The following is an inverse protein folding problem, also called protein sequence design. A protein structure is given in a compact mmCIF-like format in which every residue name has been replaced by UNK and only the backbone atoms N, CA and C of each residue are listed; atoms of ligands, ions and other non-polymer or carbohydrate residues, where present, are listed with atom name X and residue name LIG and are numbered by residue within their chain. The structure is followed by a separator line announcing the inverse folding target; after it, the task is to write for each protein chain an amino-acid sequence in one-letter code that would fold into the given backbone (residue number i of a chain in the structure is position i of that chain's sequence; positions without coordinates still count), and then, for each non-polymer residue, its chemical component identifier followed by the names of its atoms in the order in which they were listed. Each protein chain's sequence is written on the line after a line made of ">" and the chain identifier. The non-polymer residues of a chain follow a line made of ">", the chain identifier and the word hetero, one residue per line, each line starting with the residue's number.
data_IF_584913212397
#
_entry.id   IF_584913212397
#
_cell.length_a   1.000
_cell.length_b   1.000
_cell.length_c   1.000
_cell.angle_alpha   90.00
_cell.angle_beta   90.00
_cell.angle_gamma   90.00
#
_symmetry.space_group_name_H-M   'P 1'
#
loop_
_entity.id
_entity.type
_entity.pdbx_description
1 polymer ?
#
# COMPACT_ATOMS: atom_id res chain seq x y z
N UNK A 1 -62.89 -64.78 142.53
CA UNK A 1 -62.22 -65.54 141.07
C UNK A 1 -61.31 -64.38 141.36
N UNK A 2 -60.26 -64.58 141.53
CA UNK A 2 -58.37 -64.49 141.76
C UNK A 2 -57.68 -65.21 141.62
N UNK A 3 -57.61 -66.65 141.46
CA UNK A 3 -56.26 -67.51 141.48
C UNK A 3 -56.07 -68.55 140.92
N UNK A 4 -56.55 -68.42 139.35
CA UNK A 4 -56.55 -69.84 139.02
C UNK A 4 -56.35 -68.88 137.63
N UNK A 5 -55.97 -67.74 137.46
CA UNK A 5 -55.26 -67.20 136.12
C UNK A 5 -53.85 -66.97 136.17
N UNK A 6 -53.60 -67.07 137.35
CA UNK A 6 -51.92 -66.43 137.75
C UNK A 6 -50.70 -67.78 137.63
N UNK A 7 -51.52 -69.09 138.04
CA UNK A 7 -51.38 -70.30 137.48
C UNK A 7 -50.62 -70.50 136.59
N UNK A 8 -51.61 -70.33 135.64
CA UNK A 8 -51.54 -70.48 134.53
C UNK A 8 -50.48 -69.49 133.66
N UNK A 9 -50.19 -68.44 134.18
CA UNK A 9 -49.25 -67.45 134.12
C UNK A 9 -47.91 -67.71 134.22
N UNK A 10 -47.60 -68.62 135.90
CA UNK A 10 -46.71 -68.94 136.10
C UNK A 10 -45.93 -70.48 135.57
N UNK A 11 -47.11 -71.03 135.01
CA UNK A 11 -46.70 -72.30 134.24
C UNK A 11 -46.01 -72.25 132.76
N UNK A 12 -46.59 -70.62 132.20
CA UNK A 12 -46.05 -70.50 131.03
C UNK A 12 -44.46 -69.69 130.45
N UNK A 13 -44.58 -68.89 132.14
CA UNK A 13 -43.19 -68.85 133.09
C UNK A 13 -42.09 -69.47 132.45
N UNK A 14 -42.52 -70.65 133.39
CA UNK A 14 -41.48 -71.94 133.44
C UNK A 14 -41.33 -72.69 132.44
N UNK A 15 -42.37 -72.66 131.34
CA UNK A 15 -41.88 -73.09 130.12
C UNK A 15 -41.26 -72.15 129.05
N UNK A 16 -41.50 -71.29 129.24
CA UNK A 16 -40.27 -69.96 128.71
C UNK A 16 -39.08 -69.82 128.83
N UNK A 17 -38.89 -70.03 130.33
CA UNK A 17 -37.52 -70.07 130.87
C UNK A 17 -36.86 -71.16 130.64
N UNK A 18 -37.56 -72.24 130.61
CA UNK A 18 -37.13 -74.07 130.05
C UNK A 18 -36.66 -74.17 128.62
N UNK A 19 -37.22 -73.30 127.56
CA UNK A 19 -37.03 -73.30 126.20
C UNK A 19 -36.15 -72.58 126.01
N UNK A 20 -36.06 -71.26 126.76
CA UNK A 20 -34.61 -70.08 126.76
C UNK A 20 -33.27 -70.51 126.88
N UNK A 21 -33.85 -71.34 128.19
CA UNK A 21 -32.73 -72.28 128.79
C UNK A 21 -31.92 -73.30 127.94
N UNK A 22 -32.84 -74.20 126.87
CA UNK A 22 -32.58 -75.14 126.33
C UNK A 22 -31.97 -74.62 124.71
N UNK A 23 -32.36 -73.71 124.31
CA UNK A 23 -31.78 -72.78 123.04
C UNK A 23 -30.44 -72.42 123.49
N UNK A 24 -30.37 -72.22 124.57
CA UNK A 24 -28.91 -71.35 125.21
C UNK A 24 -27.85 -72.61 124.77
N UNK A 25 -28.59 -73.46 125.53
CA UNK A 25 -27.68 -74.92 125.55
C UNK A 25 -27.55 -74.96 123.88
N UNK A 26 -28.00 -75.46 122.93
CA UNK A 26 -28.13 -75.71 122.00
C UNK A 26 -27.39 -74.70 120.87
N UNK A 27 -27.21 -73.69 121.12
CA UNK A 27 -26.23 -72.42 120.38
C UNK A 27 -25.18 -72.46 121.12
N UNK A 28 -24.68 -72.78 122.49
CA UNK A 28 -23.37 -73.62 123.21
C UNK A 28 -22.93 -74.28 122.69
N UNK A 29 -23.60 -75.56 122.33
CA UNK A 29 -22.54 -77.04 121.98
C UNK A 29 -22.72 -76.72 120.14
N UNK A 30 -23.18 -76.21 119.53
CA UNK A 30 -22.99 -75.63 117.88
C UNK A 30 -21.71 -74.89 117.82
N UNK A 31 -21.73 -73.66 119.06
CA UNK A 31 -20.19 -72.73 119.03
C UNK A 31 -18.99 -73.59 119.34
N UNK A 32 -19.36 -74.43 120.07
CA UNK A 32 -18.29 -75.76 120.33
C UNK A 32 -17.60 -76.49 119.17
N UNK A 33 -18.38 -76.66 118.32
CA UNK A 33 -18.01 -77.62 117.37
C UNK A 33 -17.43 -76.91 116.41
N UNK A 34 -17.58 -75.31 116.43
CA UNK A 34 -16.57 -75.04 114.90
C UNK A 34 -15.71 -74.29 115.63
N UNK A 35 -14.66 -74.44 116.63
CA UNK A 35 -13.73 -74.35 117.16
C UNK A 35 -12.18 -75.70 117.04
N UNK A 36 -12.79 -76.15 115.90
CA UNK A 36 -11.28 -77.46 115.56
C UNK A 36 -10.68 -76.78 114.59
N UNK A 37 -9.05 -76.51 115.37
CA UNK A 37 -8.23 -75.62 114.73
C UNK A 37 -7.55 -76.69 113.48
N UNK A 38 -8.16 -77.30 112.63
CA UNK A 38 -7.87 -78.05 111.59
C UNK A 38 -7.72 -77.65 110.29
N UNK A 39 -8.88 -76.89 109.85
CA UNK A 39 -9.02 -76.37 108.71
C UNK A 39 -8.79 -75.27 108.37
N UNK A 40 -7.96 -74.69 109.02
CA UNK A 40 -7.70 -72.68 108.81
C UNK A 40 -6.14 -72.75 107.75
N UNK A 41 -5.12 -73.88 107.59
CA UNK A 41 -4.08 -73.73 106.87
C UNK A 41 -4.57 -74.31 105.48
N UNK A 42 -4.95 -74.78 105.44
CA UNK A 42 -5.48 -74.89 103.63
C UNK A 42 -6.44 -74.11 103.32
N UNK A 43 -7.12 -73.60 104.20
CA UNK A 43 -7.78 -72.62 103.53
C UNK A 43 -7.37 -70.90 103.83
N UNK A 44 -5.85 -70.82 104.08
CA UNK A 44 -5.16 -69.97 103.99
C UNK A 44 -4.27 -70.22 102.38
N UNK A 45 -3.56 -71.33 102.34
CA UNK A 45 -3.01 -71.45 101.31
C UNK A 45 -3.70 -71.89 99.89
N UNK A 46 -4.91 -71.92 99.89
CA UNK A 46 -5.31 -71.29 99.07
C UNK A 46 -6.32 -70.02 98.44
N UNK A 47 -6.28 -69.37 99.99
CA UNK A 47 -6.31 -67.72 99.62
C UNK A 47 -4.93 -67.45 98.79
N UNK A 48 -3.95 -67.47 99.59
CA UNK A 48 -3.05 -67.36 98.71
C UNK A 48 -2.35 -67.63 97.24
N UNK A 49 -3.01 -68.69 97.06
CA UNK A 49 -3.23 -69.16 95.79
C UNK A 49 -3.91 -68.59 94.77
N UNK A 50 -5.14 -68.32 95.40
CA UNK A 50 -6.48 -67.22 94.73
C UNK A 50 -5.67 -66.05 94.21
N UNK A 51 -5.15 -65.25 95.38
CA UNK A 51 -4.07 -63.79 95.05
C UNK A 51 -3.20 -64.08 93.59
N UNK A 52 -2.52 -65.01 93.95
CA UNK A 52 -1.63 -65.15 92.78
C UNK A 52 -2.15 -65.85 91.48
N UNK A 53 -3.02 -66.45 91.73
CA UNK A 53 -3.83 -66.65 90.46
C UNK A 53 -4.92 -65.64 89.57
N UNK A 54 -5.93 -64.57 90.38
CA UNK A 54 -5.94 -63.21 90.31
C UNK A 54 -4.43 -62.25 89.68
N UNK A 55 -3.63 -62.07 90.49
CA UNK A 55 -1.90 -61.21 90.01
C UNK A 55 -1.91 -62.07 88.47
N UNK A 56 -1.69 -63.11 88.88
CA UNK A 56 -1.72 -63.74 87.16
C UNK A 56 -2.49 -63.08 86.15
N UNK A 57 -3.44 -63.23 86.72
CA UNK A 57 -5.12 -63.24 85.36
C UNK A 57 -4.58 -61.65 84.89
N UNK A 58 -4.43 -60.62 85.86
CA UNK A 58 -5.02 -59.47 85.75
C UNK A 58 -2.91 -59.17 84.96
N UNK A 59 -2.40 -59.46 85.02
CA UNK A 59 -1.06 -59.64 84.58
C UNK A 59 -0.99 -59.79 83.17
N UNK A 60 -1.40 -61.47 83.20
CA UNK A 60 -1.69 -61.70 81.55
C UNK A 60 -2.86 -60.69 80.50
N UNK A 61 -4.26 -60.16 81.16
CA UNK A 61 -5.08 -59.16 80.73
C UNK A 61 -4.16 -58.05 80.33
N UNK A 62 -3.23 -57.58 81.20
CA UNK A 62 -2.52 -56.46 80.98
C UNK A 62 -1.22 -56.39 79.83
N UNK A 63 -0.83 -57.53 79.58
CA UNK A 63 -0.08 -57.81 78.72
C UNK A 63 -0.73 -57.88 77.49
N UNK A 64 -2.20 -58.75 77.39
CA UNK A 64 -2.62 -58.75 76.26
C UNK A 64 -2.89 -57.15 75.35
N UNK A 65 -3.60 -56.49 76.70
CA UNK A 65 -3.81 -55.35 75.42
C UNK A 65 -2.66 -54.64 75.73
N UNK A 66 -1.31 -54.66 76.22
CA UNK A 66 -0.25 -53.69 75.49
C UNK A 66 -0.04 -54.26 74.45
N UNK A 67 -0.55 -55.72 74.00
CA UNK A 67 0.06 -56.08 72.65
C UNK A 67 -0.78 -55.72 71.64
N UNK A 68 -2.23 -55.67 72.11
CA UNK A 68 -2.90 -55.47 70.88
C UNK A 68 -3.11 -53.45 70.83
N UNK A 69 -2.24 -53.23 71.57
CA UNK A 69 -2.18 -52.07 71.62
C UNK A 69 -1.10 -51.42 70.40
N UNK A 70 -0.01 -52.24 70.57
CA UNK A 70 1.18 -52.09 69.91
C UNK A 70 0.86 -52.73 68.49
N UNK A 71 0.06 -53.66 68.21
CA UNK A 71 -0.13 -54.14 67.13
C UNK A 71 -1.21 -53.14 66.71
N UNK A 72 -2.24 -52.70 67.26
CA UNK A 72 -3.07 -51.49 66.71
C UNK A 72 -2.16 -50.38 66.41
N UNK A 73 -1.25 -49.97 66.73
CA UNK A 73 -0.19 -49.14 66.67
C UNK A 73 0.73 -49.40 65.19
N UNK A 74 1.37 -50.12 65.13
CA UNK A 74 1.96 -50.73 63.85
C UNK A 74 1.05 -50.58 62.82
N UNK A 75 -0.49 -51.36 63.09
CA UNK A 75 -1.70 -50.77 61.83
C UNK A 75 -1.88 -49.62 61.47
N UNK A 76 -1.73 -48.85 62.41
CA UNK A 76 -1.97 -47.66 62.52
C UNK A 76 -0.89 -46.34 61.65
N UNK A 77 -0.07 -47.24 62.11
CA UNK A 77 1.35 -46.46 61.32
C UNK A 77 1.32 -46.74 59.45
N UNK A 78 1.07 -47.95 59.51
CA UNK A 78 0.95 -48.75 58.67
C UNK A 78 -0.21 -47.79 57.45
N UNK A 79 -1.19 -47.68 57.77
CA UNK A 79 -2.76 -46.75 57.09
C UNK A 79 -2.49 -45.67 57.22
N UNK A 80 -1.60 -44.81 58.02
CA UNK A 80 -1.15 -43.65 58.15
C UNK A 80 0.26 -43.03 56.86
N UNK A 81 0.51 -44.49 56.37
CA UNK A 81 2.01 -43.98 55.17
C UNK A 81 1.08 -44.01 53.96
N UNK A 82 0.28 -45.05 54.08
CA UNK A 82 -0.83 -45.16 52.42
C UNK A 82 -1.47 -43.74 52.38
N UNK A 83 -2.08 -43.24 53.53
CA UNK A 83 -2.71 -41.62 53.47
C UNK A 83 -1.95 -41.00 53.15
N UNK A 84 -0.92 -40.45 53.61
CA UNK A 84 -0.07 -39.90 53.03
C UNK A 84 0.24 -39.73 51.80
N UNK A 85 0.71 -41.22 51.52
CA UNK A 85 1.24 -40.99 50.10
C UNK A 85 -0.25 -40.78 48.85
N UNK A 86 -1.15 -41.38 49.09
CA UNK A 86 -2.45 -40.40 48.96
C UNK A 86 -2.44 -39.25 48.84
N UNK A 87 -2.48 -38.69 49.67
CA UNK A 87 -2.43 -37.17 49.64
C UNK A 87 -1.24 -36.43 48.90
N UNK A 88 0.00 -37.23 49.13
CA UNK A 88 0.76 -36.30 48.44
C UNK A 88 0.51 -36.29 46.92
N UNK A 89 -0.44 -37.46 46.34
CA UNK A 89 -0.42 -37.89 44.85
C UNK A 89 -1.69 -36.73 44.27
N UNK A 90 -2.52 -36.80 45.26
CA UNK A 90 -3.60 -35.74 45.12
C UNK A 90 -3.50 -34.29 44.82
N UNK A 91 -2.55 -33.94 45.93
CA UNK A 91 -1.35 -32.43 45.84
C UNK A 91 -0.84 -32.67 44.39
N UNK A 92 -0.05 -33.54 44.23
CA UNK A 92 0.37 -33.42 42.99
C UNK A 92 -0.55 -33.10 41.92
N UNK A 93 -1.28 -34.08 41.60
CA UNK A 93 -2.52 -33.84 40.33
C UNK A 93 -3.15 -32.38 40.76
N UNK A 94 -3.33 -31.71 41.68
CA UNK A 94 -4.02 -30.36 41.85
C UNK A 94 -3.11 -29.29 41.46
N UNK A 95 -2.38 -29.14 42.04
CA UNK A 95 -0.74 -28.65 41.16
C UNK A 95 -0.80 -29.14 40.13
N UNK A 96 -0.57 -29.63 39.03
CA UNK A 96 -0.77 -29.97 37.91
C UNK A 96 -2.21 -29.22 36.89
N UNK A 97 -3.06 -29.60 37.41
CA UNK A 97 -4.66 -29.30 37.09
C UNK A 97 -4.15 -27.62 36.87
N UNK A 98 -3.94 -26.91 38.26
CA UNK A 98 -4.29 -25.50 38.12
C UNK A 98 -2.75 -25.04 37.82
N UNK A 99 -1.88 -25.49 37.36
CA UNK A 99 -0.91 -25.04 36.46
C UNK A 99 -1.81 -25.15 34.73
N UNK A 100 -1.76 -26.11 34.13
CA UNK A 100 -2.96 -26.60 32.83
C UNK A 100 -4.08 -25.34 32.94
N UNK A 101 -4.45 -25.01 34.37
CA UNK A 101 -5.94 -24.01 34.19
C UNK A 101 -4.70 -22.81 34.09
N UNK A 102 -3.47 -22.11 34.87
CA UNK A 102 -3.54 -21.17 34.65
C UNK A 102 -2.74 -20.83 32.70
N UNK A 103 -2.65 -22.01 32.50
CA UNK A 103 -2.11 -21.55 31.31
C UNK A 103 -3.41 -21.28 30.30
N UNK A 104 -4.76 -22.48 30.01
CA UNK A 104 -5.31 -22.43 29.51
C UNK A 104 -6.23 -20.64 29.27
N UNK A 105 -6.05 -19.96 31.06
CA UNK A 105 -6.28 -18.43 31.24
C UNK A 105 -5.79 -17.81 30.19
N UNK A 106 -4.66 -17.65 29.39
CA UNK A 106 -3.82 -16.90 28.39
C UNK A 106 -4.27 -17.18 27.42
N UNK A 107 -5.01 -18.65 27.27
CA UNK A 107 -5.40 -19.01 25.52
C UNK A 107 -6.48 -17.68 24.65
N UNK A 108 -7.44 -17.33 25.52
CA UNK A 108 -8.07 -15.97 24.63
C UNK A 108 -7.14 -14.69 25.07
N UNK A 109 -6.08 -14.24 25.36
CA UNK A 109 -5.30 -13.46 25.12
C UNK A 109 -4.64 -13.91 23.81
N UNK A 110 -3.87 -14.58 23.75
CA UNK A 110 -3.29 -15.21 22.66
C UNK A 110 -4.47 -15.05 20.91
N UNK A 111 -5.85 -15.40 21.29
CA UNK A 111 -6.52 -15.52 20.42
C UNK A 111 -6.78 -13.99 19.90
N UNK A 112 -7.26 -13.26 20.84
CA UNK A 112 -7.18 -11.60 20.63
C UNK A 112 -5.88 -10.98 20.01
N UNK A 113 -4.79 -11.33 20.27
CA UNK A 113 -3.87 -11.23 19.25
C UNK A 113 -3.32 -11.51 17.95
N UNK A 114 -3.81 -13.02 17.71
CA UNK A 114 -4.47 -13.47 16.40
C UNK A 114 -5.38 -12.76 15.70
N UNK A 115 -6.24 -12.45 16.47
CA UNK A 115 -7.18 -11.90 15.80
C UNK A 115 -7.12 -10.60 15.45
N UNK A 116 -6.12 -9.57 16.46
CA UNK A 116 -5.70 -8.29 15.95
C UNK A 116 -4.49 -8.42 14.82
N UNK A 117 -3.45 -9.36 14.53
CA UNK A 117 -2.74 -9.49 13.40
C UNK A 117 -3.53 -9.96 12.37
N UNK A 118 -4.64 -10.41 12.44
CA UNK A 118 -5.33 -11.00 11.03
C UNK A 118 -6.21 -9.65 10.51
N UNK A 119 -6.82 -9.03 11.73
CA UNK A 119 -7.37 -7.60 11.30
C UNK A 119 -6.17 -6.99 10.62
N UNK A 120 -5.28 -6.53 11.32
CA UNK A 120 -3.93 -5.64 10.72
C UNK A 120 -4.04 -5.94 9.23
N UNK A 121 -3.27 -7.28 8.75
CA UNK A 121 -3.20 -8.09 7.81
C UNK A 121 -4.25 -8.05 6.86
N UNK A 122 -5.90 -8.15 6.67
CA UNK A 122 -6.87 -7.53 5.95
C UNK A 122 -6.58 -5.99 5.89
N UNK A 123 -6.17 -5.12 6.82
CA UNK A 123 -6.31 -3.82 6.57
C UNK A 123 -4.98 -3.54 5.30
N UNK A 124 -3.91 -4.09 5.92
CA UNK A 124 -2.63 -3.89 5.01
C UNK A 124 -2.99 -4.35 3.46
N UNK A 125 -4.00 -5.48 3.14
CA UNK A 125 -4.65 -6.14 1.94
C UNK A 125 -5.49 -5.21 1.61
N UNK A 126 -6.57 -4.44 1.90
CA UNK A 126 -7.21 -3.68 1.65
C UNK A 126 -5.94 -2.27 0.85
N UNK A 127 -5.25 -1.83 1.85
CA UNK A 127 -4.07 -0.91 1.46
C UNK A 127 -3.50 -0.88 0.41
N UNK A 128 -2.81 -2.23 -0.09
CA UNK A 128 -2.51 -2.75 -1.19
C UNK A 128 -3.55 -2.64 -2.03
N UNK A 129 -4.62 -2.99 -2.36
CA UNK A 129 -5.89 -2.94 -3.73
C UNK A 129 -5.83 -1.48 -3.59
N UNK A 130 -6.05 -0.73 -2.94
CA UNK A 130 -6.21 1.02 -2.83
C UNK A 130 -5.02 1.30 -3.43
N UNK A 131 -3.53 1.32 -3.10
CA UNK A 131 -2.08 1.28 -4.30
C UNK A 131 -2.17 1.04 -5.57
N UNK A 132 -2.47 0.28 -5.84
CA UNK A 132 -2.46 -0.56 -7.45
C UNK A 132 -3.79 0.11 -7.96
N UNK A 133 -5.02 0.25 -7.53
CA UNK A 133 -5.83 1.34 -7.96
C UNK A 133 -5.39 2.69 -8.10
N UNK A 134 -4.93 3.58 -7.55
CA UNK A 134 -4.07 4.67 -7.80
C UNK A 134 -2.72 4.58 -8.98
N UNK A 135 -2.04 3.08 -8.86
CA UNK A 135 -1.52 3.17 -9.82
C UNK A 135 -1.63 3.10 -10.94
N UNK A 136 -2.51 2.15 -11.40
CA UNK A 136 -3.48 2.28 -12.54
C UNK A 136 -3.82 3.26 -12.94
N UNK A 137 -4.39 4.19 -12.10
CA UNK A 137 -5.57 5.54 -11.68
C UNK A 137 -4.00 6.65 -12.81
N UNK A 138 -2.94 6.94 -12.22
CA UNK A 138 -1.95 6.85 -12.37
C UNK A 138 -1.47 6.85 -13.40
N UNK A 139 -1.24 5.62 -14.30
CA UNK A 139 -0.70 4.87 -15.51
C UNK A 139 -1.96 5.60 -16.94
N UNK A 140 -3.24 5.93 -16.73
CA UNK A 140 -4.08 6.05 -17.48
C UNK A 140 -3.98 7.19 -17.67
N UNK A 141 -3.58 8.57 -16.34
CA UNK A 141 -3.52 10.12 -16.35
C UNK A 141 -1.74 10.08 -17.40
N UNK A 142 -0.86 9.06 -17.07
CA UNK A 142 0.14 9.16 -18.18
C UNK A 142 0.01 8.83 -19.38
N UNK A 143 -0.71 7.72 -19.83
CA UNK A 143 -0.95 7.29 -21.33
C UNK A 143 -1.47 8.83 -22.08
N UNK A 144 -2.84 9.21 -21.21
CA UNK A 144 -3.58 10.48 -21.77
C UNK A 144 -2.59 11.65 -22.16
N UNK A 145 -1.30 12.45 -21.10
CA UNK A 145 -0.86 12.95 -20.80
C UNK A 145 0.10 12.87 -22.49
N UNK A 146 0.55 11.81 -22.67
CA UNK A 146 1.69 11.47 -23.53
C UNK A 146 0.70 11.79 -25.09
N UNK A 147 -0.37 11.38 -24.82
CA UNK A 147 -1.26 11.08 -26.28
C UNK A 147 -1.60 12.75 -26.49
N UNK A 148 -2.09 13.47 -25.28
CA UNK A 148 -1.71 15.04 -25.52
C UNK A 148 -0.96 15.89 -26.16
N UNK A 149 0.26 15.40 -25.47
CA UNK A 149 1.60 15.85 -25.88
C UNK A 149 2.36 16.05 -27.21
N UNK A 150 1.76 14.15 -27.97
CA UNK A 150 2.21 13.83 -29.25
C UNK A 150 0.93 14.54 -30.31
N UNK A 151 -0.22 14.55 -29.58
CA UNK A 151 -1.58 15.56 -30.90
C UNK A 151 -1.02 17.08 -30.39
N UNK A 152 -0.55 17.33 -29.79
CA UNK A 152 0.05 18.83 -30.04
C UNK A 152 1.05 19.02 -30.31
N UNK A 153 2.45 18.53 -30.70
CA UNK A 153 3.46 17.82 -31.26
C UNK A 153 2.89 18.29 -33.28
N UNK A 154 2.00 17.32 -33.42
CA UNK A 154 1.63 16.65 -34.67
C UNK A 154 0.62 18.30 -35.20
N UNK A 155 0.26 18.86 -34.04
CA UNK A 155 -0.30 20.30 -34.22
C UNK A 155 0.76 21.01 -34.75
N UNK A 156 1.39 21.35 -33.85
CA UNK A 156 2.71 22.85 -34.07
C UNK A 156 3.23 22.25 -34.90
N UNK A 157 3.80 20.62 -35.60
CA UNK A 157 4.00 20.38 -36.97
C UNK A 157 3.44 20.91 -38.12
N UNK A 158 2.39 20.86 -37.74
CA UNK A 158 1.65 20.91 -39.29
C UNK A 158 0.94 22.63 -39.65
N UNK A 159 1.15 23.56 -38.03
CA UNK A 159 0.87 24.65 -38.18
C UNK A 159 2.33 25.52 -38.59
N UNK A 160 3.56 24.77 -38.33
CA UNK A 160 5.06 25.32 -38.88
C UNK A 160 4.87 25.48 -40.18
N UNK A 161 4.46 23.85 -41.06
CA UNK A 161 4.66 23.50 -42.12
C UNK A 161 3.90 24.44 -42.65
N UNK A 162 2.43 24.95 -42.49
CA UNK A 162 1.01 25.81 -43.14
C UNK A 162 2.50 26.85 -43.07
N UNK A 163 2.84 27.74 -42.37
CA UNK A 163 3.26 29.13 -42.17
C UNK A 163 4.39 29.28 -43.32
N UNK A 164 5.57 27.79 -43.22
CA UNK A 164 6.40 27.87 -44.32
C UNK A 164 5.83 27.98 -45.57
N UNK A 165 4.50 27.38 -46.07
CA UNK A 165 4.48 27.36 -47.36
C UNK A 165 3.58 28.36 -47.76
N UNK A 166 3.06 29.32 -46.76
CA UNK A 166 2.22 30.81 -46.85
C UNK A 166 3.91 31.81 -47.13
N UNK A 167 4.61 31.45 -46.94
CA UNK A 167 5.79 32.39 -46.72
C UNK A 167 6.36 32.20 -48.02
N UNK A 168 6.38 30.87 -48.46
CA UNK A 168 7.19 30.29 -49.98
C UNK A 168 6.03 30.74 -51.11
N UNK A 169 4.95 30.88 -51.36
CA UNK A 169 3.68 31.41 -52.28
C UNK A 169 4.10 33.02 -52.12
N UNK A 170 4.20 33.59 -50.79
CA UNK A 170 4.62 35.05 -50.62
C UNK A 170 5.68 35.25 -51.48
N UNK A 171 6.48 34.57 -50.95
CA UNK A 171 8.02 34.98 -52.12
C UNK A 171 7.88 34.77 -53.32
N UNK A 172 7.31 33.55 -53.89
CA UNK A 172 6.54 33.68 -55.45
C UNK A 172 6.40 34.35 -55.82
N UNK A 173 5.45 34.55 -54.89
CA UNK A 173 3.99 35.85 -55.85
C UNK A 173 5.28 37.33 -55.81
N UNK A 174 5.94 37.90 -54.95
CA UNK A 174 6.66 38.73 -54.73
C UNK A 174 7.93 38.68 -56.31
N UNK A 175 8.41 37.16 -56.45
CA UNK A 175 9.59 37.27 -57.25
C UNK A 175 8.79 37.18 -58.77
N UNK A 176 7.58 36.72 -59.18
CA UNK A 176 6.67 36.97 -60.25
C UNK A 176 6.30 38.16 -60.63
N UNK A 177 6.01 39.44 -59.51
CA UNK A 177 5.60 40.48 -59.49
C UNK A 177 6.95 41.69 -60.21
N UNK A 178 8.20 41.03 -59.62
CA UNK A 178 9.23 41.75 -59.98
C UNK A 178 9.63 41.26 -61.61
N UNK A 179 9.23 39.94 -61.95
CA UNK A 179 9.78 39.49 -63.17
C UNK A 179 8.90 40.25 -64.16
N UNK A 180 7.39 40.45 -63.58
CA UNK A 180 6.81 41.21 -64.59
C UNK A 180 6.27 42.62 -64.92
N UNK A 181 6.65 43.54 -63.68
CA UNK A 181 7.10 44.64 -63.94
C UNK A 181 8.43 44.99 -64.68
N UNK A 182 9.60 44.39 -64.46
CA UNK A 182 10.50 44.00 -65.41
C UNK A 182 10.28 44.49 -66.49
N UNK A 183 9.61 43.28 -67.11
CA UNK A 183 8.99 42.73 -68.49
C UNK A 183 8.52 44.02 -69.24
N UNK A 184 7.34 44.54 -68.02
CA UNK A 184 6.64 45.56 -68.90
C UNK A 184 7.14 46.56 -69.42
N UNK A 185 7.99 46.96 -68.44
CA UNK A 185 9.35 48.15 -68.48
C UNK A 185 10.31 47.79 -69.83
N UNK A 186 10.49 46.56 -70.09
CA UNK A 186 11.44 46.12 -71.33
C UNK A 186 10.61 46.45 -72.61
N UNK A 187 9.11 45.83 -72.09
CA UNK A 187 8.45 46.23 -73.56
C UNK A 187 7.91 47.83 -73.69
N UNK A 188 7.88 48.53 -72.61
CA UNK A 188 7.48 49.69 -73.01
C UNK A 188 8.91 50.46 -73.81
N UNK A 189 10.24 50.27 -73.29
CA UNK A 189 11.02 50.53 -73.68
C UNK A 189 11.54 50.72 -75.08
N UNK A 190 11.28 49.24 -75.35
CA UNK A 190 11.53 48.91 -77.05
C UNK A 190 10.11 49.54 -77.77
N UNK A 191 9.12 49.85 -77.34
CA UNK A 191 8.00 50.39 -77.71
C UNK A 191 8.37 51.75 -78.04
N UNK A 192 9.24 52.54 -77.34
CA UNK A 192 9.78 53.92 -77.59
C UNK A 192 10.48 54.28 -78.20
N UNK A 193 11.20 53.17 -78.38
CA UNK A 193 12.35 53.16 -79.28
C UNK A 193 12.01 53.31 -80.48
N UNK A 194 11.06 52.28 -81.11
CA UNK A 194 10.47 52.14 -81.81
C UNK A 194 9.81 53.30 -82.88
N UNK A 195 8.88 54.09 -81.98
CA UNK A 195 8.70 55.01 -81.92
C UNK A 195 9.72 56.60 -81.99
N UNK A 196 10.80 56.50 -81.60
CA UNK A 196 11.48 57.68 -82.03
C UNK A 196 12.35 56.98 -83.12
N UNK A 197 12.89 55.60 -83.04
CA UNK A 197 12.93 55.52 -84.76
C UNK A 197 12.24 55.99 -85.94
N UNK A 198 10.85 55.48 -85.95
CA UNK A 198 9.77 56.29 -86.49
C UNK A 198 9.76 57.92 -86.79
N UNK A 199 9.91 58.35 -85.93
CA UNK A 199 9.49 59.69 -85.79
C UNK A 199 10.94 60.37 -86.29
N UNK A 200 12.32 59.70 -86.59
CA UNK A 200 13.64 60.35 -86.86
C UNK A 200 13.48 59.70 -88.56
N UNK A 201 13.05 58.74 -88.65
CA UNK A 201 12.74 58.68 -89.99
C UNK A 201 11.73 59.62 -90.73
N UNK A 202 10.48 59.90 -90.36
CA UNK A 202 9.81 61.32 -90.79
C UNK A 202 10.28 62.15 -90.84
N UNK A 203 11.67 63.17 -89.75
CA UNK A 203 12.36 63.98 -89.91
C UNK A 203 12.99 64.10 -90.91
N UNK A 204 14.24 62.79 -91.25
CA UNK A 204 14.85 63.02 -92.23
C UNK A 204 14.28 63.35 -93.61
N UNK A 205 13.16 62.32 -93.70
CA UNK A 205 12.40 63.07 -94.82
C UNK A 205 12.24 64.19 -95.00
N UNK A 206 11.57 64.37 -93.96
CA UNK A 206 11.02 66.24 -93.94
C UNK A 206 11.98 66.90 -94.46
N UNK A 207 12.93 66.52 -94.06
CA UNK A 207 14.56 67.80 -93.83
C UNK A 207 15.33 67.66 -95.47
N UNK A 208 15.10 66.30 -95.78
CA UNK A 208 15.31 66.41 -97.37
C UNK A 208 14.43 66.81 -98.56
N UNK A 209 12.98 66.71 -97.79
CA UNK A 209 11.92 67.60 -98.69
C UNK A 209 12.14 68.82 -98.39
N UNK A 210 12.81 70.00 -97.39
CA UNK A 210 12.84 70.95 -97.16
C UNK A 210 14.29 71.29 -98.15
N UNK A 211 15.03 70.44 -98.22
CA UNK A 211 16.68 70.69 -98.81
C UNK A 211 15.77 70.73 -100.07
N UNK A 212 15.07 69.79 -100.80
CA UNK A 212 14.44 69.85 -102.08
C UNK A 212 13.90 71.26 -102.51
N UNK A 213 12.63 71.51 -101.30
CA UNK A 213 12.40 72.89 -101.74
C UNK A 213 13.20 73.97 -101.95
N UNK A 214 14.04 74.17 -101.06
CA UNK A 214 15.08 75.14 -101.34
C UNK A 214 16.20 74.81 -102.53
N UNK A 215 16.52 74.02 -103.16
CA UNK A 215 17.04 73.81 -104.29
C UNK A 215 16.38 74.05 -105.35
N UNK A 216 15.22 74.01 -105.25
CA UNK A 216 14.20 73.47 -106.77
C UNK A 216 12.50 74.39 -107.01
N UNK A 217 12.48 75.11 -105.60
CA UNK A 217 11.70 75.91 -105.33
C UNK A 217 9.94 75.43 -105.56
N UNK A 218 9.98 73.83 -105.82
CA UNK A 218 8.96 73.31 -105.72
C UNK A 218 9.14 72.71 -104.62
N UNK A 219 7.86 71.64 -103.78
CA UNK A 219 7.90 70.77 -103.28
C UNK A 219 8.18 69.69 -104.10
N UNK A 220 9.38 68.56 -103.50
CA UNK A 220 8.86 67.03 -103.69
C UNK A 220 7.61 66.68 -103.77
N UNK A 221 6.88 66.61 -104.86
CA UNK A 221 5.93 65.36 -104.33
C UNK A 221 6.98 63.99 -104.80
N UNK A 222 7.15 63.11 -103.56
CA UNK A 222 7.41 61.98 -103.68
C UNK A 222 6.45 61.30 -104.03
N UNK A 223 6.31 59.97 -104.63
CA UNK A 223 5.25 59.44 -105.00
C UNK A 223 5.00 58.55 -104.07
N UNK A 224 3.81 58.12 -103.79
CA UNK A 224 3.05 57.25 -103.19
C UNK A 224 3.94 55.79 -103.42
N UNK A 225 4.26 55.36 -102.63
CA UNK A 225 4.22 53.60 -102.99
C UNK A 225 3.16 53.05 -103.77
N UNK A 226 3.51 52.73 -104.86
CA UNK A 226 2.88 52.08 -105.68
C UNK A 226 3.19 50.54 -105.58
N UNK A 227 2.13 50.11 -105.01
CA UNK A 227 2.09 48.35 -105.17
C UNK A 227 1.20 48.01 -103.57
N UNK A 228 -0.38 48.49 -103.53
CA UNK A 228 -0.94 47.95 -103.42
C UNK A 228 -2.35 48.76 -102.93
N UNK A 229 -3.39 48.87 -104.12
CA UNK A 229 -4.73 49.14 -103.56
C UNK A 229 -5.31 48.76 -102.50
N UNK A 230 -5.93 49.99 -102.25
CA UNK A 230 -7.10 50.30 -102.45
C UNK A 230 -8.17 51.07 -102.02
N UNK A 231 -8.69 52.52 -102.77
CA UNK A 231 -9.29 53.74 -102.43
C UNK A 231 -10.56 53.41 -101.58
N UNK A 232 -10.93 54.50 -100.78
CA UNK A 232 -12.31 55.04 -99.97
C UNK A 232 -11.95 55.10 -98.49
N UNK A 233 -12.23 55.41 -97.85
CA UNK A 233 -12.44 56.87 -97.76
C UNK A 233 -12.17 57.85 -96.60
N UNK A 234 -12.46 59.15 -97.27
CA UNK A 234 -11.89 60.47 -96.60
C UNK A 234 -13.02 60.49 -95.62
N UNK A 235 -12.48 61.06 -94.26
CA UNK A 235 -13.14 62.15 -93.71
C UNK A 235 -14.29 61.42 -92.51
N UNK A 236 -13.43 61.29 -91.02
CA UNK A 236 -14.27 61.85 -90.08
C UNK A 236 -13.39 62.00 -88.60
N UNK A 237 -13.64 62.71 -87.39
CA UNK A 237 -12.42 62.50 -86.34
C UNK A 237 -13.12 62.04 -85.56
N UNK A 238 -13.37 60.48 -85.84
CA UNK A 238 -13.87 59.40 -85.43
C UNK A 238 -13.00 58.30 -85.42
N UNK A 239 -11.74 58.37 -85.96
CA UNK A 239 -10.69 56.77 -85.72
C UNK A 239 -9.60 57.32 -84.76
N UNK A 240 -10.28 57.93 -83.66
CA UNK A 240 -9.59 57.70 -82.28
C UNK A 240 -10.48 56.75 -81.91
N UNK A 241 -11.74 56.47 -82.22
CA UNK A 241 -12.49 55.24 -81.35
C UNK A 241 -11.83 54.05 -81.87
N UNK A 242 -11.26 53.74 -83.07
CA UNK A 242 -10.89 53.06 -84.13
C UNK A 242 -9.73 52.49 -83.60
N UNK A 243 -8.81 52.78 -82.83
CA UNK A 243 -8.24 52.03 -81.91
C UNK A 243 -8.78 50.97 -81.68
N UNK A 244 -9.02 49.84 -82.15
CA UNK A 244 -8.96 48.51 -81.69
C UNK A 244 -7.37 48.03 -81.42
N UNK A 245 -7.15 48.18 -79.81
CA UNK A 245 -6.41 47.35 -79.12
C UNK A 245 -6.37 46.12 -79.79
N UNK A 246 -5.43 45.48 -80.59
CA UNK A 246 -5.40 44.04 -80.68
C UNK A 246 -5.13 43.24 -79.49
N UNK A 247 -5.66 43.68 -78.11
CA UNK A 247 -5.55 42.73 -77.19
C UNK A 247 -7.08 41.51 -77.58
N UNK A 248 -7.24 41.49 -78.23
CA UNK A 248 -8.71 39.90 -78.36
C UNK A 248 -7.90 38.94 -78.83
N UNK A 249 -6.48 38.81 -78.89
CA UNK A 249 -6.51 37.32 -78.96
C UNK A 249 -5.86 36.62 -77.32
N UNK A 250 -6.00 37.90 -76.31
CA UNK A 250 -5.70 36.87 -74.97
C UNK A 250 -6.43 37.14 -73.88
N UNK A 251 -8.05 37.62 -74.45
CA UNK A 251 -8.71 37.16 -73.73
C UNK A 251 -9.81 36.04 -73.43
N UNK A 252 -10.27 35.18 -74.40
CA UNK A 252 -10.13 33.81 -74.86
C UNK A 252 -9.06 33.11 -73.59
N UNK A 253 -7.71 33.65 -73.60
CA UNK A 253 -6.53 32.85 -72.90
C UNK A 253 -6.50 33.32 -71.42
N UNK A 254 -6.64 34.56 -71.11
CA UNK A 254 -6.75 34.78 -69.64
C UNK A 254 -7.91 34.13 -69.02
N UNK A 255 -9.60 34.06 -69.89
CA UNK A 255 -10.66 33.31 -69.66
C UNK A 255 -9.94 31.68 -69.02
N UNK A 256 -9.42 31.18 -69.61
CA UNK A 256 -8.55 29.95 -69.87
C UNK A 256 -7.52 29.48 -68.37
N UNK A 257 -6.68 30.83 -68.24
CA UNK A 257 -6.11 31.06 -66.88
C UNK A 257 -6.59 31.78 -65.68
N UNK A 258 -7.42 32.23 -65.71
CA UNK A 258 -8.56 32.44 -64.33
C UNK A 258 -9.20 31.20 -63.91
N UNK A 259 -9.52 30.50 -64.56
CA UNK A 259 -10.71 29.54 -64.71
C UNK A 259 -11.68 30.13 -64.17
N UNK A 260 -13.05 29.45 -64.28
CA UNK A 260 -14.54 29.36 -64.06
C UNK A 260 -14.30 29.64 -62.08
N UNK A 261 -14.85 30.93 -62.07
CA UNK A 261 -15.03 31.54 -60.91
C UNK A 261 -15.82 30.71 -59.90
N UNK A 262 -16.49 29.47 -60.48
CA UNK A 262 -17.77 28.79 -59.94
C UNK A 262 -16.94 27.78 -59.61
N UNK A 263 -15.97 27.00 -58.67
CA UNK A 263 -15.74 26.68 -57.57
C UNK A 263 -15.06 26.58 -56.80
N UNK A 264 -15.69 27.36 -55.83
CA UNK A 264 -14.95 27.62 -54.50
C UNK A 264 -15.98 27.23 -53.60
N UNK A 265 -16.61 25.92 -53.82
CA UNK A 265 -17.39 25.33 -52.47
C UNK A 265 -17.58 23.92 -52.75
N UNK A 266 -16.96 23.56 -51.39
CA UNK A 266 -16.76 22.17 -51.38
C UNK A 266 -15.64 20.96 -51.72
N UNK A 267 -14.42 21.53 -50.95
CA UNK A 267 -13.57 20.33 -50.72
C UNK A 267 -13.70 19.75 -49.21
N UNK A 268 -15.12 19.16 -49.02
CA UNK A 268 -15.28 18.41 -48.42
C UNK A 268 -14.38 17.05 -48.30
N UNK A 269 -14.17 16.97 -46.74
CA UNK A 269 -12.76 15.47 -47.10
C UNK A 269 -13.79 14.68 -47.23
N UNK A 270 -12.78 13.79 -48.05
CA UNK A 270 -12.84 12.18 -48.37
C UNK A 270 -11.98 11.40 -47.40
N UNK A 271 -12.10 10.79 -46.20
CA UNK A 271 -10.83 10.38 -46.15
C UNK A 271 -10.84 8.88 -46.92
N UNK A 272 -9.83 8.90 -47.63
CA UNK A 272 -9.44 7.86 -47.78
C UNK A 272 -8.47 6.74 -46.77
N UNK A 273 -9.59 5.91 -46.65
CA UNK A 273 -9.00 4.54 -45.72
C UNK A 273 -7.80 3.82 -46.50
N UNK A 274 -6.79 4.26 -46.07
CA UNK A 274 -5.60 3.17 -46.62
C UNK A 274 -5.91 2.10 -45.22
N UNK A 275 -5.79 0.76 -46.05
CA UNK A 275 -5.51 -0.52 -45.27
C UNK A 275 -3.99 -1.14 -45.46
N UNK A 276 -3.36 -0.40 -44.07
CA UNK A 276 -2.15 -0.80 -43.98
C UNK A 276 -2.33 -2.29 -43.54
N UNK A 277 -1.77 -3.36 -43.85
CA UNK A 277 -1.53 -4.47 -44.04
C UNK A 277 0.15 -4.20 -43.01
N UNK A 278 -0.22 -4.84 -41.75
CA UNK A 278 1.24 -5.02 -40.49
C UNK A 278 1.44 -6.32 -41.30
N UNK A 279 2.67 -5.99 -41.81
CA UNK A 279 3.49 -7.42 -41.85
C UNK A 279 3.67 -7.86 -40.44
N UNK A 280 3.13 -9.01 -39.71
CA UNK A 280 3.66 -9.36 -38.39
C UNK A 280 4.93 -10.24 -38.50
N UNK A 281 5.68 -10.14 -37.99
CA UNK A 281 7.30 -11.15 -37.91
C UNK A 281 7.99 -10.66 -36.81
N UNK A 282 7.74 -11.29 -35.54
CA UNK A 282 8.86 -12.14 -35.40
C UNK A 282 8.47 -13.13 -33.90
N UNK A 283 8.69 -14.26 -34.12
CA UNK A 283 9.18 -15.35 -32.61
C UNK A 283 8.34 -15.18 -31.38
N UNK A 284 7.12 -16.03 -31.44
CA UNK A 284 6.96 -16.52 -30.06
C UNK A 284 7.85 -18.14 -30.39
N UNK A 285 9.12 -18.61 -29.36
CA UNK A 285 9.37 -19.54 -28.74
C UNK A 285 9.29 -19.97 -27.30
N UNK A 286 8.48 -19.85 -26.48
CA UNK A 286 8.90 -20.64 -25.12
C UNK A 286 9.08 -22.21 -25.53
N UNK A 287 10.24 -22.45 -24.90
CA UNK A 287 10.32 -24.44 -24.20
C UNK A 287 11.73 -24.25 -23.28
N UNK A 288 11.02 -24.23 -22.33
CA UNK A 288 11.68 -24.73 -20.67
C UNK A 288 12.37 -26.14 -20.99
N UNK A 289 13.05 -26.85 -20.15
CA UNK A 289 13.81 -27.99 -20.00
C UNK A 289 14.54 -28.23 -20.74
N UNK A 290 16.43 -28.60 -20.21
CA UNK A 290 16.55 -29.07 -18.96
C UNK A 290 17.76 -29.65 -18.97
N UNK A 291 18.61 -29.57 -17.33
CA UNK A 291 19.58 -30.73 -16.95
C UNK A 291 20.98 -29.98 -18.09
N UNK A 292 22.23 -29.34 -17.25
CA UNK A 292 23.48 -30.57 -16.29
C UNK A 292 24.14 -30.56 -17.01
N UNK A 293 25.40 -29.76 -17.34
CA UNK A 293 26.71 -30.19 -16.86
C UNK A 293 27.76 -29.31 -16.53
N UNK A 294 28.46 -29.42 -15.04
CA UNK A 294 29.74 -29.38 -14.65
C UNK A 294 30.92 -28.85 -15.57
N UNK A 295 32.24 -27.70 -15.35
CA UNK A 295 33.37 -27.83 -15.28
C UNK A 295 34.00 -27.05 -16.03
N UNK A 296 34.87 -26.55 -15.03
CA UNK A 296 36.25 -25.84 -14.99
C UNK A 296 37.09 -24.98 -15.92
N UNK A 297 37.43 -23.88 -15.26
CA UNK A 297 38.50 -22.76 -15.47
C UNK A 297 38.99 -22.01 -16.75
N UNK A 298 39.13 -20.75 -16.23
CA UNK A 298 40.65 -20.59 -16.38
C UNK A 298 40.43 -19.00 -16.53
N UNK A 299 41.45 -18.70 -15.24
CA UNK A 299 41.90 -17.27 -15.38
C UNK A 299 43.12 -16.65 -16.36
N UNK A 300 42.68 -15.41 -16.97
CA UNK A 300 43.99 -14.58 -17.20
C UNK A 300 43.37 -13.05 -16.89
N UNK A 301 44.00 -12.32 -15.98
CA UNK A 301 44.58 -10.86 -15.59
C UNK A 301 44.74 -9.93 -17.18
N UNK A 302 44.34 -9.14 -16.60
CA UNK A 302 45.21 -7.81 -17.62
C UNK A 302 44.74 -6.28 -16.77
N UNK A 303 45.57 -5.68 -15.70
CA UNK A 303 45.62 -4.17 -15.45
C UNK A 303 45.78 -3.45 -16.44
N UNK A 304 44.97 -2.47 -15.32
CA UNK A 304 45.33 -1.16 -15.58
C UNK A 304 44.66 -0.15 -14.38
N UNK A 305 45.08 0.70 -13.77
CA UNK A 305 45.14 1.15 -12.48
C UNK A 305 46.05 2.71 -12.68
N UNK A 306 45.86 3.68 -12.55
CA UNK A 306 46.48 4.98 -12.73
C UNK A 306 45.45 6.27 -12.95
N UNK A 307 44.89 7.31 -12.28
CA UNK A 307 46.29 8.12 -11.65
C UNK A 307 44.70 9.17 -10.17
N UNK A 308 45.22 9.34 -9.11
CA UNK A 308 44.89 9.99 -8.61
C UNK A 308 46.07 11.13 -8.19
N UNK A 309 46.29 12.68 -8.09
CA UNK A 309 46.90 12.96 -7.07
C UNK A 309 47.09 13.53 -5.81
N UNK A 310 46.83 13.54 -4.56
CA UNK A 310 47.05 14.39 -3.54
C UNK A 310 48.37 15.48 -3.61
N UNK A 311 47.71 16.64 -3.08
CA UNK A 311 48.46 17.57 -2.52
C UNK A 311 47.96 18.02 -0.73
N UNK A 312 48.63 18.25 -0.13
CA UNK A 312 48.89 18.39 1.26
C UNK A 312 48.86 19.63 1.71
N UNK A 313 48.41 19.81 2.76
CA UNK A 313 47.87 20.86 3.84
C UNK A 313 48.71 21.91 3.74
N UNK A 314 48.12 22.65 4.83
CA UNK A 314 48.82 23.60 6.03
C UNK A 314 48.34 24.25 7.26
N UNK A 315 49.05 24.86 7.77
CA UNK A 315 48.16 24.86 9.57
C UNK A 315 47.56 26.09 9.46
N UNK A 316 46.69 26.01 10.56
CA UNK A 316 46.44 26.39 12.21
C UNK A 316 46.67 28.24 12.39
N UNK A 317 46.00 28.49 12.63
CA UNK A 317 46.16 29.90 13.52
C UNK A 317 44.53 30.46 14.51
N UNK A 318 44.46 29.79 15.89
CA UNK A 318 43.58 30.82 16.48
C UNK A 318 43.47 31.44 17.36
N UNK A 319 42.51 32.55 17.56
CA UNK A 319 42.90 33.37 18.98
C UNK A 319 41.50 34.33 18.16
N UNK A 320 41.11 35.20 19.09
CA UNK A 320 40.51 34.72 20.55
C UNK A 320 39.23 35.99 20.74
N UNK A 321 38.52 35.93 22.05
CA UNK A 321 37.88 36.85 22.84
C UNK A 321 36.98 38.37 22.31
N UNK A 322 35.67 38.43 22.39
CA UNK A 322 34.89 39.36 23.04
C UNK A 322 33.39 39.49 23.00
N UNK A 323 32.68 39.53 24.19
CA UNK A 323 31.72 39.87 24.74
C UNK A 323 31.55 41.17 24.54
N UNK A 324 30.29 42.38 24.17
CA UNK A 324 29.69 42.94 24.74
C UNK A 324 28.37 43.18 24.78
N UNK A 325 27.61 42.54 25.55
CA UNK A 325 26.47 43.28 25.95
C UNK A 325 25.97 44.68 25.14
N UNK A 326 24.43 45.28 24.93
CA UNK A 326 23.64 45.39 25.32
C UNK A 326 22.41 46.12 24.72
N UNK A 327 21.30 45.71 25.42
CA UNK A 327 19.88 46.01 25.25
C UNK A 327 19.65 47.72 26.10
N UNK A 328 18.41 48.18 25.43
CA UNK A 328 17.10 48.29 26.30
C UNK A 328 16.72 48.60 25.26
N UNK A 329 15.12 48.28 25.52
CA UNK A 329 13.83 48.99 25.69
C UNK A 329 12.91 49.78 24.46
N UNK A 330 11.84 49.53 24.19
CA UNK A 330 11.06 49.53 24.91
C UNK A 330 9.35 49.95 24.15
N UNK A 331 8.15 49.73 24.39
CA UNK A 331 7.14 50.37 23.88
C UNK A 331 6.26 50.31 22.93
N UNK A 332 5.13 49.02 22.63
CA UNK A 332 3.68 49.55 23.20
C UNK A 332 2.78 49.98 21.84
N UNK A 333 2.51 49.45 21.17
CA UNK A 333 1.24 49.83 20.59
C UNK A 333 0.34 48.74 20.31
N UNK A 334 -0.96 49.05 20.78
CA UNK A 334 -2.50 48.46 20.89
C UNK A 334 -3.01 49.68 21.26
N UNK A 335 -4.44 50.01 20.82
CA UNK A 335 -5.12 49.39 19.70
C UNK A 335 -6.00 50.65 19.31
N UNK A 336 -6.90 50.71 17.73
CA UNK A 336 -7.63 51.74 18.37
C UNK A 336 -8.62 51.19 16.62
N UNK A 337 -10.09 50.29 16.31
CA UNK A 337 -11.16 50.87 15.64
C UNK A 337 -11.21 50.94 13.77
N UNK A 338 -11.94 50.23 13.62
CA UNK A 338 -13.12 50.51 12.74
C UNK A 338 -13.90 49.55 12.20
N UNK A 339 -15.41 49.22 13.01
CA UNK A 339 -16.60 48.58 12.05
C UNK A 339 -16.42 47.31 12.05
#
# INVERSE_FOLDING_TARGET
>A
MSGKMFGNFRERLQHVQHDFSAGLKNLTDKAKEVGKPGLTRDRSKKRDLAGAELLYRYKESWMHIHKSIEETAVVGESVDTEVWKMVECYEGQARALSQLHAQLETFPGLVQELSSITEMVAGLSSDFEQVEYLLNELEDVCEQQEMQANQSEHRNKLASYHQAKVLERENLQVQLDLVYLRKVREMEFSQQERLKERHKMFQEAFNDDLQHYKLYGARSALPHASGASSAEAAGTTDELSALTLDDIMDKSELDNFLGPVDDLGEMGVEAEEEEEEEEESDSVTTDTEGTDSQAESIDVTRQDVTQMPEVTGSEVTGSEVTETEQQPDGQTDTPEQNN
#
